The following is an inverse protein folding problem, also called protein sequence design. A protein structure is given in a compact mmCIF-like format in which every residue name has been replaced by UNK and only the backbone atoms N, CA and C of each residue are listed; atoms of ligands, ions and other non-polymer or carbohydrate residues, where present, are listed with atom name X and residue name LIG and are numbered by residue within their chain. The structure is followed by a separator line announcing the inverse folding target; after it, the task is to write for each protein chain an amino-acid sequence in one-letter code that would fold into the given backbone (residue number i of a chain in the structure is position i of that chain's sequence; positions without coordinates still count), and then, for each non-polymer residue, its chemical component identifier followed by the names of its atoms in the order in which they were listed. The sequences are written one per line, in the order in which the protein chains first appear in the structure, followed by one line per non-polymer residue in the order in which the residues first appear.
data_IF_988735507210
#
_entry.id   IF_988735507210
#
_cell.length_a   1.000
_cell.length_b   1.000
_cell.length_c   1.000
_cell.angle_alpha   90.00
_cell.angle_beta   90.00
_cell.angle_gamma   90.00
#
_symmetry.space_group_name_H-M   'P 1'
#
loop_
_entity.id
_entity.type
_entity.pdbx_description
1 polymer ?
#
# COMPACT_ATOMS: atom_id res chain seq x y z
N UNK A 1 -8.27 -0.73 -2.11
CA UNK A 1 -7.01 0.01 -2.80
C UNK A 1 -7.15 1.65 -2.32
N UNK A 2 -5.91 2.01 -2.18
CA UNK A 2 -5.66 3.55 -1.57
C UNK A 2 -6.09 4.31 -2.72
N UNK A 3 -7.31 5.11 -2.57
CA UNK A 3 -7.73 6.03 -3.73
C UNK A 3 -6.32 7.59 -3.35
N UNK A 4 -6.27 8.50 -4.31
CA UNK A 4 -5.93 9.52 -4.25
C UNK A 4 -6.18 10.65 -3.75
N UNK A 5 -4.80 11.26 -3.37
CA UNK A 5 -5.13 12.57 -2.45
C UNK A 5 -6.38 13.72 -3.18
N UNK A 6 -6.59 13.39 -4.39
CA UNK A 6 -7.17 14.16 -5.07
C UNK A 6 -8.54 13.82 -4.87
N UNK A 7 -8.85 12.91 -4.19
CA UNK A 7 -10.38 11.99 -3.73
C UNK A 7 -10.39 12.12 -2.29
N UNK A 8 -9.36 11.34 -1.64
CA UNK A 8 -9.01 11.05 -0.57
C UNK A 8 -7.48 12.18 0.24
N UNK A 9 -7.84 13.46 1.02
CA UNK A 9 -6.71 13.90 0.83
C UNK A 9 -6.03 13.42 2.57
N UNK A 10 -5.67 12.01 2.53
CA UNK A 10 -4.82 11.85 4.01
C UNK A 10 -3.30 13.05 4.04
N UNK A 11 -3.43 13.06 5.63
CA UNK A 11 -2.89 13.64 6.23
C UNK A 11 -1.10 13.22 5.63
N UNK A 12 0.04 13.65 5.50
CA UNK A 12 1.72 13.08 5.19
C UNK A 12 1.62 12.81 6.79
N UNK A 13 2.33 11.44 6.73
CA UNK A 13 2.41 10.45 7.73
C UNK A 13 1.13 9.40 8.38
N UNK A 14 0.06 9.66 7.63
CA UNK A 14 -1.47 9.02 7.75
C UNK A 14 -0.34 7.32 7.71
N UNK A 15 -0.98 6.44 8.45
CA UNK A 15 -0.47 4.77 8.30
C UNK A 15 -1.84 3.58 8.03
N UNK A 16 -1.47 3.56 6.96
CA UNK A 16 -2.64 2.25 6.62
C UNK A 16 -2.29 0.87 7.30
N UNK A 17 -2.84 0.08 7.08
CA UNK A 17 -2.42 -1.37 7.73
C UNK A 17 -3.56 -2.12 7.00
N UNK A 18 -3.17 -3.40 6.26
CA UNK A 18 -3.81 -4.37 5.56
C UNK A 18 -3.83 -5.73 6.11
N UNK A 19 -4.40 -6.40 6.65
CA UNK A 19 -4.39 -7.79 6.91
C UNK A 19 -5.07 -9.08 6.15
N UNK A 20 -4.58 -9.51 5.10
CA UNK A 20 -5.40 -10.27 4.73
C UNK A 20 -6.03 -11.83 5.36
N UNK A 21 -6.88 -12.20 5.82
CA UNK A 21 -7.11 -13.33 6.82
C UNK A 21 -7.68 -14.26 5.63
N UNK A 22 -8.04 -14.14 4.43
CA UNK A 22 -8.36 -14.71 3.40
C UNK A 22 -7.88 -15.76 3.21
N UNK A 23 -7.86 -16.86 2.35
CA UNK A 23 -7.20 -18.24 1.64
C UNK A 23 -6.73 -18.13 0.63
N UNK A 24 -6.96 -16.75 -0.35
CA UNK A 24 -6.17 -16.36 -1.07
C UNK A 24 -5.51 -15.00 -1.42
N UNK A 25 -5.20 -14.94 -2.30
CA UNK A 25 -4.01 -13.42 -2.52
C UNK A 25 -5.12 -12.21 -2.51
N UNK A 26 -4.29 -10.87 -1.84
CA UNK A 26 -5.15 -9.93 -2.53
C UNK A 26 -4.34 -8.66 -2.62
N UNK A 27 -4.99 -7.49 -3.84
CA UNK A 27 -4.45 -7.20 -4.48
C UNK A 27 -4.45 -5.58 -3.97
N UNK A 28 -3.29 -4.80 -3.04
CA UNK A 28 -3.14 -3.39 -3.10
C UNK A 28 -3.07 -2.50 -3.64
N UNK A 29 -3.59 -1.65 -4.82
CA UNK A 29 -3.69 -0.90 -5.59
C UNK A 29 -3.55 0.64 -5.14
N UNK A 30 -3.01 1.31 -5.92
CA UNK A 30 -3.35 2.74 -5.96
C UNK A 30 -3.70 3.60 -7.18
N UNK A 31 -4.45 4.39 -7.03
CA UNK A 31 -5.21 4.96 -8.42
C UNK A 31 -4.41 5.57 -9.00
N UNK A 32 -3.78 7.19 -8.78
CA UNK A 32 -2.89 8.19 -9.63
C UNK A 32 -2.20 8.41 -8.40
N UNK A 33 -2.04 8.39 -7.52
CA UNK A 33 -1.01 8.58 -6.65
C UNK A 33 0.23 7.41 -6.64
N UNK A 34 1.57 7.69 -6.57
CA UNK A 34 2.19 6.63 -6.31
C UNK A 34 3.06 6.23 -5.00
N UNK A 35 2.68 4.53 -5.27
CA UNK A 35 2.97 3.46 -3.89
C UNK A 35 4.49 2.47 -4.56
N UNK A 36 5.24 2.88 -3.71
CA UNK A 36 7.08 2.55 -3.67
C UNK A 36 6.94 0.96 -3.02
N UNK A 37 7.56 -0.03 -3.34
CA UNK A 37 7.36 -1.36 -2.23
C UNK A 37 9.05 -0.91 -1.48
N UNK A 38 8.95 -1.06 0.10
CA UNK A 38 10.27 -0.75 1.01
C UNK A 38 11.46 -2.03 0.02
N UNK A 39 12.75 -1.48 0.17
CA UNK A 39 14.04 -2.01 -0.22
C UNK A 39 14.54 -1.90 -2.05
N UNK A 40 13.30 -2.74 -2.36
CA UNK A 40 13.50 -2.47 -4.23
C UNK A 40 12.90 -1.34 -4.59
N UNK A 41 12.14 0.01 -4.40
CA UNK A 41 11.80 0.99 -4.83
C UNK A 41 10.88 0.31 -6.03
N UNK A 42 10.62 -0.57 -6.55
CA UNK A 42 9.89 -0.79 -7.43
C UNK A 42 8.28 0.28 -7.16
N UNK A 43 7.64 0.36 -8.30
CA UNK A 43 6.10 0.94 -8.27
C UNK A 43 4.80 -0.19 -9.18
N UNK A 44 3.69 0.21 -8.46
CA UNK A 44 2.74 -0.39 -9.62
C UNK A 44 1.73 -1.39 -7.84
N UNK A 45 0.92 -2.28 -8.42
CA UNK A 45 -0.15 -3.02 -7.31
C UNK A 45 1.19 -4.09 -6.44
N UNK A 46 0.58 -4.07 -5.29
CA UNK A 46 1.12 -4.88 -4.87
C UNK A 46 0.10 -5.94 -4.40
N UNK A 47 0.95 -7.51 -4.45
CA UNK A 47 0.28 -8.74 -4.23
C UNK A 47 0.72 -8.83 -2.55
N UNK A 48 -0.73 -9.04 -1.64
CA UNK A 48 -0.51 -9.59 -0.39
C UNK A 48 -1.22 -11.23 -0.46
N UNK A 49 0.19 -11.91 0.03
CA UNK A 49 -0.39 -13.36 0.31
C UNK A 49 -1.28 -13.47 1.24
N UNK A 50 -2.04 -15.07 1.73
CA UNK A 50 -2.54 -15.47 2.81
C UNK A 50 -2.48 -15.26 3.89
N UNK A 51 -2.97 -14.64 5.18
CA UNK A 51 -2.32 -14.35 6.20
C UNK A 51 -1.69 -13.33 6.30
N UNK A 52 -0.89 -12.88 5.37
CA UNK A 52 0.00 -11.83 5.29
C UNK A 52 -0.51 -10.22 5.81
N UNK A 53 0.66 -9.30 6.21
CA UNK A 53 0.37 -8.57 6.52
C UNK A 53 0.88 -7.02 5.89
N UNK A 54 0.49 -6.01 5.51
CA UNK A 54 1.32 -4.81 4.73
C UNK A 54 0.81 -3.51 5.75
N UNK A 55 1.88 -2.55 5.52
CA UNK A 55 1.35 -1.31 6.30
C UNK A 55 2.03 -0.19 5.08
N UNK A 56 1.14 0.92 4.02
CA UNK A 56 1.45 1.67 3.74
C UNK A 56 1.85 3.01 4.34
N UNK A 57 2.82 3.63 4.57
CA UNK A 57 2.74 5.35 5.28
C UNK A 57 2.54 6.29 4.09
N UNK A 58 1.62 7.38 4.12
CA UNK A 58 2.21 8.40 3.40
C UNK A 58 3.33 9.22 3.52
N UNK A 59 4.13 9.74 2.82
CA UNK A 59 5.26 10.22 2.81
C UNK A 59 5.75 11.53 2.42
N UNK A 60 4.04 11.52 1.00
CA UNK A 60 4.19 13.17 0.64
C UNK A 60 2.50 13.25 0.42
N UNK A 61 2.32 14.34 -0.41
CA UNK A 61 0.95 14.33 -1.06
C UNK A 61 0.65 13.16 -1.65
N UNK A 62 1.13 12.89 -3.18
CA UNK A 62 0.76 11.71 -3.83
C UNK A 62 1.80 10.71 -3.68
N UNK A 63 2.59 10.20 -2.67
CA UNK A 63 3.61 9.49 -2.39
C UNK A 63 3.86 8.69 -1.33
N UNK A 64 3.48 7.25 -1.87
CA UNK A 64 3.36 6.03 -0.23
C UNK A 64 4.41 5.43 -0.32
N UNK A 65 4.91 4.46 1.13
CA UNK A 65 5.88 3.83 1.03
C UNK A 65 4.92 2.68 1.64
N UNK A 66 5.27 1.27 1.01
CA UNK A 66 4.68 0.01 1.36
C UNK A 66 5.51 -1.20 1.83
N UNK A 67 5.64 -1.55 3.05
CA UNK A 67 6.32 -2.93 3.47
C UNK A 67 5.31 -4.02 4.01
N UNK A 68 5.98 -5.35 4.24
CA UNK A 68 4.94 -6.09 5.32
C UNK A 68 5.51 -7.34 4.72
N UNK A 69 4.94 -8.83 5.83
CA UNK A 69 5.02 -9.33 5.40
C UNK A 69 4.31 -10.63 4.61
N UNK A 70 4.61 -11.43 3.74
CA UNK A 70 3.89 -11.87 2.34
C UNK A 70 3.82 -11.13 1.42
N UNK A 71 4.12 -9.79 1.52
CA UNK A 71 4.03 -8.66 0.48
C UNK A 71 4.77 -8.66 -0.62
N UNK A 72 4.30 -8.51 -2.16
CA UNK A 72 5.22 -8.70 -3.16
C UNK A 72 4.76 -7.42 -3.97
#
# INVERSE_FOLDING_TARGET
TIDSNANVAYDTGTVLTFINMSSSSLSIAITSDTMYLAGAGSTGTRTLAQYGIATAIKMTSTTWLISGNGLT
#
